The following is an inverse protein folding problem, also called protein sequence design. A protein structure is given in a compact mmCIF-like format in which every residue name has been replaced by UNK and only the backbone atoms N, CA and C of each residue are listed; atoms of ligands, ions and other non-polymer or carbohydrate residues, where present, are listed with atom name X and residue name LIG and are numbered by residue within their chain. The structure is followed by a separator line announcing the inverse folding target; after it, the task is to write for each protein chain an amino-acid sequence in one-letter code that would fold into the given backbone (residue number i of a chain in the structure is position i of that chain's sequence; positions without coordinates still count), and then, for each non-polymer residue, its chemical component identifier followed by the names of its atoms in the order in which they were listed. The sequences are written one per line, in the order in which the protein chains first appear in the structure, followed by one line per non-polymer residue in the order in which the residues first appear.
data_IF_954661670898
#
_entry.id   IF_954661670898
#
_cell.length_a   1.000
_cell.length_b   1.000
_cell.length_c   1.000
_cell.angle_alpha   90.00
_cell.angle_beta   90.00
_cell.angle_gamma   90.00
#
_symmetry.space_group_name_H-M   'P 1'
#
loop_
_entity.id
_entity.type
_entity.pdbx_description
1 polymer ?
#
# COMPACT_ATOMS: atom_id res chain seq x y z
N UNK A 1 -7.81 -5.98 9.62
CA UNK A 1 -7.69 -4.45 10.48
C UNK A 1 -5.99 -4.32 9.54
N UNK A 2 -5.75 -3.24 9.31
CA UNK A 2 -4.58 -2.82 8.75
C UNK A 2 -3.84 -2.67 9.91
N UNK A 3 -2.68 -3.74 9.70
CA UNK A 3 -1.46 -4.08 10.79
C UNK A 3 -0.05 -2.46 10.04
N UNK A 4 0.33 -2.38 10.81
CA UNK A 4 1.72 -1.24 10.99
C UNK A 4 2.81 -1.49 11.65
N UNK A 5 3.82 -2.16 11.47
CA UNK A 5 5.11 -1.79 12.23
C UNK A 5 6.01 -1.64 11.68
N UNK A 6 7.36 -1.44 12.76
CA UNK A 6 8.68 -1.48 12.23
C UNK A 6 9.53 -2.73 11.75
N UNK A 7 10.21 -3.09 10.93
CA UNK A 7 11.12 -3.89 10.14
C UNK A 7 12.28 -4.07 11.12
N UNK A 8 12.50 -5.17 11.10
CA UNK A 8 14.44 -5.82 11.66
C UNK A 8 15.12 -5.26 10.28
N UNK A 9 15.80 -5.99 10.52
CA UNK A 9 17.12 -5.48 9.39
C UNK A 9 17.75 -6.12 8.99
N UNK A 10 17.07 -7.53 8.60
CA UNK A 10 17.30 -8.56 8.21
C UNK A 10 17.31 -8.59 6.57
N UNK A 11 18.36 -9.37 5.88
CA UNK A 11 17.94 -8.93 4.12
C UNK A 11 17.54 -10.16 3.68
N UNK A 12 17.03 -10.62 4.31
CA UNK A 12 16.46 -12.44 3.69
C UNK A 12 15.23 -12.16 2.73
N UNK A 13 14.29 -13.01 2.82
CA UNK A 13 12.74 -13.10 1.88
C UNK A 13 12.50 -11.68 2.08
N UNK A 14 12.27 -10.41 1.10
CA UNK A 14 12.07 -9.24 1.40
C UNK A 14 10.15 -9.39 1.49
N UNK A 15 9.63 -10.67 1.42
CA UNK A 15 7.79 -11.07 1.14
C UNK A 15 7.91 -11.50 2.32
N UNK A 16 8.91 -11.59 3.65
CA UNK A 16 8.16 -11.80 5.04
C UNK A 16 7.92 -10.83 5.56
N UNK A 17 6.92 -11.13 6.86
CA UNK A 17 6.91 -9.73 7.76
C UNK A 17 7.74 -8.78 8.05
N UNK A 18 8.88 -9.64 8.01
CA UNK A 18 10.21 -9.19 9.04
C UNK A 18 9.93 -7.80 10.01
N UNK A 19 9.42 -8.66 11.33
CA UNK A 19 8.87 -8.20 12.46
C UNK A 19 10.23 -7.83 13.38
N UNK A 20 10.78 -6.64 14.24
CA UNK A 20 11.40 -6.55 15.06
C UNK A 20 11.16 -7.64 16.31
N UNK A 21 12.26 -8.18 17.25
CA UNK A 21 11.77 -8.65 18.27
C UNK A 21 12.36 -8.06 19.81
N UNK A 22 11.13 -8.16 20.20
CA UNK A 22 10.03 -8.02 19.97
C UNK A 22 9.25 -6.82 19.02
N UNK A 23 7.85 -7.76 18.28
CA UNK A 23 7.39 -7.08 17.88
C UNK A 23 6.83 -5.33 17.95
N UNK A 24 7.00 -4.55 17.43
CA UNK A 24 7.10 -3.23 17.54
C UNK A 24 5.51 -2.30 16.66
N UNK A 25 4.73 -2.07 17.26
CA UNK A 25 3.16 -1.95 16.41
C UNK A 25 3.10 -0.07 16.41
N UNK A 26 2.98 0.13 15.09
CA UNK A 26 1.93 1.72 15.17
C UNK A 26 0.40 1.53 14.92
N UNK A 27 -0.04 2.53 15.36
CA UNK A 27 -1.31 3.05 15.35
C UNK A 27 -1.37 3.92 14.14
N UNK A 28 -2.69 3.93 13.20
CA UNK A 28 -2.69 4.94 12.26
C UNK A 28 -2.40 6.08 12.02
N UNK A 29 -2.71 6.74 13.51
CA UNK A 29 -2.67 8.31 14.11
C UNK A 29 -0.73 8.61 13.86
N UNK A 30 -0.04 7.63 14.33
CA UNK A 30 1.63 7.64 14.16
C UNK A 30 1.89 7.70 12.86
N UNK A 31 1.84 6.56 12.34
CA UNK A 31 1.75 6.25 10.73
C UNK A 31 1.48 7.95 10.15
N UNK A 32 0.38 8.64 10.18
CA UNK A 32 0.11 9.80 9.40
C UNK A 32 1.04 10.84 9.85
N UNK A 33 1.43 11.09 11.30
CA UNK A 33 1.97 11.71 11.84
C UNK A 33 3.43 11.60 11.43
N UNK A 34 3.90 10.45 11.15
CA UNK A 34 5.67 10.32 10.72
C UNK A 34 5.76 10.67 9.42
N UNK A 35 4.62 9.87 8.33
CA UNK A 35 4.91 9.81 6.91
C UNK A 35 4.02 10.80 6.19
N UNK A 36 2.81 11.22 6.85
CA UNK A 36 1.78 11.52 6.05
C UNK A 36 0.77 10.73 5.56
N UNK A 37 0.83 9.07 5.39
CA UNK A 37 0.70 8.29 4.92
C UNK A 37 -0.94 7.95 5.55
N UNK A 38 -1.95 8.38 4.50
CA UNK A 38 -3.74 8.29 4.79
C UNK A 38 -4.02 6.65 4.70
N UNK A 39 -5.23 6.29 5.27
CA UNK A 39 -5.73 4.92 5.24
C UNK A 39 -6.67 5.22 5.22
N UNK A 40 -8.12 4.43 4.51
CA UNK A 40 -9.25 4.48 4.09
C UNK A 40 -10.07 3.26 4.39
N UNK A 41 -10.89 2.70 5.31
CA UNK A 41 -11.52 0.99 4.97
C UNK A 41 -12.45 1.68 4.06
N UNK A 42 -12.60 1.14 2.62
CA UNK A 42 -13.58 0.54 2.02
C UNK A 42 -14.12 -0.47 1.51
N UNK A 43 -15.32 -0.36 1.03
CA UNK A 43 -15.77 -2.02 0.99
C UNK A 43 -15.38 -2.58 -0.78
N UNK A 44 -14.51 -3.19 -0.70
CA UNK A 44 -13.51 -3.38 -1.85
C UNK A 44 -14.54 -4.21 -2.86
N UNK A 45 -15.72 -5.19 -2.38
CA UNK A 45 -16.77 -6.25 -2.92
C UNK A 45 -17.46 -5.22 -3.76
N UNK A 46 -17.24 -3.74 -3.04
CA UNK A 46 -18.60 -3.00 -3.55
C UNK A 46 -18.47 -1.64 -3.96
N UNK A 47 -16.83 -1.12 -4.20
CA UNK A 47 -16.34 0.18 -4.27
C UNK A 47 -16.38 0.98 -5.40
N UNK A 48 -17.33 0.44 -6.10
CA UNK A 48 -18.07 1.67 -7.49
C UNK A 48 -18.91 2.40 -6.84
N UNK A 49 -19.83 1.58 -5.64
CA UNK A 49 -20.60 2.16 -5.05
C UNK A 49 -20.44 3.04 -3.52
N UNK A 50 -19.43 2.57 -3.18
CA UNK A 50 -18.58 3.17 -2.05
C UNK A 50 -18.94 4.60 -1.75
N UNK A 51 -19.05 5.32 -0.85
CA UNK A 51 -19.47 6.86 -0.42
C UNK A 51 -18.13 7.45 -0.10
N UNK A 52 -17.34 6.42 0.93
CA UNK A 52 -15.65 7.18 1.32
C UNK A 52 -15.29 7.52 0.02
N UNK A 53 -14.85 6.60 -0.84
CA UNK A 53 -14.38 6.47 -2.07
C UNK A 53 -14.69 7.64 -3.05
N UNK A 54 -15.90 7.33 -3.05
CA UNK A 54 -16.94 8.56 -3.91
C UNK A 54 -16.36 10.17 -3.54
N UNK A 55 -16.71 10.47 -2.25
CA UNK A 55 -16.16 11.83 -1.70
C UNK A 55 -14.53 11.79 -1.51
N UNK A 56 -14.23 11.08 -1.68
CA UNK A 56 -12.31 11.26 -1.49
C UNK A 56 -12.11 11.55 -2.98
N UNK A 57 -12.73 10.78 -4.00
CA UNK A 57 -11.95 11.02 -5.22
C UNK A 57 -12.43 12.59 -5.65
N UNK A 58 -13.76 12.91 -5.20
CA UNK A 58 -14.51 14.21 -5.66
C UNK A 58 -13.51 15.36 -5.08
N UNK A 59 -13.18 15.26 -3.48
CA UNK A 59 -12.44 15.99 -2.64
C UNK A 59 -11.13 16.18 -3.10
N UNK A 60 -10.00 15.27 -3.58
CA UNK A 60 -8.86 15.43 -4.27
C UNK A 60 -8.97 15.27 -5.54
N UNK A 61 -9.58 15.36 -6.65
CA UNK A 61 -9.86 15.62 -8.18
C UNK A 61 -9.18 13.94 -8.77
N UNK A 62 -9.29 13.10 -8.23
CA UNK A 62 -8.82 11.73 -8.35
C UNK A 62 -9.67 11.51 -10.09
N UNK A 63 -9.52 11.98 -11.32
CA UNK A 63 -10.33 11.78 -12.33
C UNK A 63 -9.81 10.66 -12.67
N UNK A 64 -9.00 9.98 -12.70
CA UNK A 64 -8.51 8.60 -13.80
C UNK A 64 -7.99 7.10 -12.60
N UNK A 65 -8.58 6.61 -12.73
CA UNK A 65 -8.35 5.12 -12.26
C UNK A 65 -7.79 3.94 -13.37
N UNK A 66 -7.10 3.05 -13.00
CA UNK A 66 -6.74 1.61 -13.56
C UNK A 66 -6.85 0.39 -12.65
N UNK A 67 -6.89 -0.83 -13.22
CA UNK A 67 -6.93 -2.08 -12.40
C UNK A 67 -5.90 -2.50 -13.05
N UNK A 68 -4.80 -3.30 -11.90
CA UNK A 68 -3.96 -3.76 -11.84
C UNK A 68 -3.98 -5.51 -11.28
N UNK A 69 -3.90 -6.66 -11.53
CA UNK A 69 -3.62 -7.92 -11.35
C UNK A 69 -2.19 -7.90 -11.21
N UNK A 70 -1.60 -8.06 -9.89
CA UNK A 70 -0.16 -8.05 -9.21
C UNK A 70 0.56 -9.60 -9.80
N UNK A 71 0.47 -10.22 -10.36
CA UNK A 71 1.17 -11.98 -10.41
C UNK A 71 1.61 -12.23 -11.81
N UNK A 72 2.24 -13.30 -11.53
CA UNK A 72 2.83 -13.98 -12.38
C UNK A 72 1.98 -14.04 -14.18
N UNK A 73 1.19 -14.68 -13.91
CA UNK A 73 -0.07 -14.41 -14.82
C UNK A 73 -0.14 -13.67 -15.70
N UNK A 74 -0.84 -12.76 -14.69
CA UNK A 74 -1.48 -11.27 -15.21
C UNK A 74 -0.57 -10.19 -15.46
N UNK A 75 0.62 -9.84 -15.13
CA UNK A 75 1.65 -8.52 -15.03
C UNK A 75 2.40 -9.34 -16.37
N UNK A 76 2.69 -8.37 -17.58
CA UNK A 76 3.76 -8.46 -18.20
C UNK A 76 4.86 -7.86 -17.61
N UNK A 77 6.31 -8.66 -17.70
CA UNK A 77 7.99 -8.32 -17.13
C UNK A 77 7.59 -8.44 -15.74
N UNK A 78 6.57 -9.43 -15.26
CA UNK A 78 6.27 -9.70 -13.79
C UNK A 78 7.68 -9.62 -12.80
N UNK A 79 9.07 -9.96 -13.02
CA UNK A 79 9.97 -10.11 -12.34
C UNK A 79 10.53 -8.92 -12.72
N UNK A 80 11.15 -7.91 -13.42
CA UNK A 80 11.16 -6.84 -13.55
C UNK A 80 10.25 -5.67 -12.81
N UNK A 81 9.31 -5.61 -13.36
CA UNK A 81 8.11 -4.80 -12.25
C UNK A 81 8.37 -4.99 -10.70
N UNK A 82 8.37 -6.18 -9.77
CA UNK A 82 8.39 -6.73 -9.12
C UNK A 82 9.41 -6.08 -8.35
N UNK A 83 10.57 -5.86 -9.18
CA UNK A 83 11.99 -5.20 -8.37
C UNK A 83 12.00 -3.72 -8.55
N UNK A 84 11.23 -3.17 -9.67
CA UNK A 84 11.00 -1.34 -9.68
C UNK A 84 10.41 -1.10 -8.53
N UNK A 85 8.85 -2.51 -8.33
CA UNK A 85 8.18 -1.80 -7.00
C UNK A 85 8.62 -1.82 -5.73
N UNK A 86 9.81 -2.57 -5.40
CA UNK A 86 10.44 -2.61 -4.14
C UNK A 86 11.60 -2.31 -4.18
N UNK A 87 12.36 -1.27 -5.36
CA UNK A 87 13.22 -0.43 -5.00
C UNK A 87 12.76 1.00 -4.22
N UNK A 88 13.81 0.73 -3.65
CA UNK A 88 12.96 2.25 -2.55
C UNK A 88 12.93 3.72 -3.93
N UNK A 89 12.01 4.37 -3.73
CA UNK A 89 11.97 4.97 -4.76
C UNK A 89 10.90 6.54 -4.03
N UNK A 90 10.49 7.46 -5.06
CA UNK A 90 9.92 8.24 -4.99
C UNK A 90 8.48 8.70 -6.23
N UNK A 91 7.45 9.39 -5.68
CA UNK A 91 6.87 10.36 -7.02
C UNK A 91 6.87 11.44 -6.78
N UNK A 92 6.87 12.26 -7.75
CA UNK A 92 5.75 13.86 -7.37
C UNK A 92 4.97 13.99 -7.23
N UNK A 93 4.10 13.16 -7.64
CA UNK A 93 2.68 12.86 -7.15
C UNK A 93 2.16 11.86 -6.57
N UNK A 94 0.99 11.75 -5.41
CA UNK A 94 0.64 11.04 -4.58
C UNK A 94 0.41 9.76 -5.61
N UNK A 95 1.15 8.50 -4.47
CA UNK A 95 0.61 7.22 -4.68
C UNK A 95 0.03 6.61 -4.34
N UNK A 96 -1.25 6.51 -4.80
CA UNK A 96 -3.13 5.98 -4.27
C UNK A 96 -3.25 4.45 -4.57
N UNK A 97 -3.47 3.71 -3.50
CA UNK A 97 -3.83 2.18 -4.28
C UNK A 97 -4.71 1.84 -3.28
N UNK A 98 -6.06 1.08 -4.28
CA UNK A 98 -7.31 0.71 -3.50
C UNK A 98 -6.97 -1.12 -3.71
N UNK A 99 -6.77 -2.02 -2.45
CA UNK A 99 -6.54 -3.19 -2.87
C UNK A 99 -8.23 -3.80 -3.01
N UNK A 100 -8.24 -4.44 -4.22
CA UNK A 100 -9.34 -5.23 -4.70
C UNK A 100 -9.49 -6.70 -4.16
N UNK A 101 -8.71 -7.46 -4.35
CA UNK A 101 -7.94 -9.24 -3.83
C UNK A 101 -6.62 -8.92 -3.50
N UNK A 102 -6.19 -10.29 -2.84
CA UNK A 102 -4.69 -10.35 -2.31
C UNK A 102 -4.34 -9.85 -0.94
N UNK A 103 -2.93 -9.02 -0.92
CA UNK A 103 -2.25 -8.68 0.04
C UNK A 103 -0.77 -8.12 -0.24
N UNK A 104 -0.58 -7.05 0.15
CA UNK A 104 0.96 -6.74 0.01
C UNK A 104 1.30 -5.88 1.33
N UNK A 105 2.87 -5.52 1.31
CA UNK A 105 3.14 -4.57 1.66
C UNK A 105 3.71 -3.14 1.31
N UNK A 106 3.46 -2.10 1.93
CA UNK A 106 3.63 -1.04 1.47
C UNK A 106 4.89 -0.24 2.42
N UNK A 107 5.90 -0.31 1.95
CA UNK A 107 7.45 0.08 3.20
C UNK A 107 7.55 1.80 3.13
N UNK A 108 7.50 2.41 4.09
CA UNK A 108 7.77 3.85 4.39
C UNK A 108 8.83 3.92 5.31
N UNK A 109 9.61 5.04 4.70
CA UNK A 109 10.73 5.92 5.72
C UNK A 109 9.81 6.46 7.26
N UNK A 110 9.83 6.93 8.32
CA UNK A 110 9.61 7.13 9.27
C UNK A 110 9.98 8.47 9.40
#
# INVERSE_FOLDING_TARGET
MVKIWFMDNEQTDQRLEHHRSPPEYLELADLYKKTGVEYFKINADAYQSDEVLTQLRAKRGYTYDDEITCSEKCLPDYANKLKAFFTEHLHTDEEIRLVLDGSGYFDVRD
#
